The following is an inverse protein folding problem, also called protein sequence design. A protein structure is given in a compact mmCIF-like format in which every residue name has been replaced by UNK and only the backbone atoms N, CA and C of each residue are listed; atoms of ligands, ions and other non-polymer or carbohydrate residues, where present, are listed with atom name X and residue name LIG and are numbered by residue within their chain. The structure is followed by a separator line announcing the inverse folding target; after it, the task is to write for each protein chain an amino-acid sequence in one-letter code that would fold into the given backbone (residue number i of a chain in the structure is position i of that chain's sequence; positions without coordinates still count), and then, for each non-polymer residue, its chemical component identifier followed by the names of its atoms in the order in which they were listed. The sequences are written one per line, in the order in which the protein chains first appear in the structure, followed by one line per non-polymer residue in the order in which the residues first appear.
data_IF_538436730682
#
_entry.id   IF_538436730682
#
_cell.length_a   1.000
_cell.length_b   1.000
_cell.length_c   1.000
_cell.angle_alpha   90.00
_cell.angle_beta   90.00
_cell.angle_gamma   90.00
#
_symmetry.space_group_name_H-M   'P 1'
#
loop_
_entity.id
_entity.type
_entity.pdbx_description
1 polymer ?
#
# COMPACT_ATOMS: atom_id res chain seq x y z
N UNK A 1 23.52 -9.80 9.69
CA UNK A 1 22.72 -10.31 8.45
C UNK A 1 21.53 -9.66 7.99
N UNK A 2 21.01 -10.11 6.76
CA UNK A 2 19.84 -9.38 6.60
C UNK A 2 18.67 -9.88 7.48
N UNK A 3 17.41 -9.23 6.80
CA UNK A 3 16.35 -10.02 6.70
C UNK A 3 16.11 -11.41 5.93
N UNK A 4 15.28 -12.50 6.85
CA UNK A 4 15.59 -13.77 6.44
C UNK A 4 14.06 -14.30 6.27
N UNK A 5 13.53 -15.06 5.08
CA UNK A 5 12.17 -15.46 5.01
C UNK A 5 12.29 -17.02 4.19
N UNK A 6 11.74 -17.33 5.41
CA UNK A 6 11.86 -19.55 5.38
C UNK A 6 10.32 -19.69 5.54
N UNK A 7 10.48 -20.64 4.61
CA UNK A 7 8.68 -21.71 5.21
C UNK A 7 9.13 -22.52 6.59
N UNK A 8 8.05 -22.84 7.44
CA UNK A 8 8.17 -22.98 8.59
C UNK A 8 7.05 -24.48 8.45
N UNK A 9 7.70 -25.34 9.13
CA UNK A 9 6.49 -26.31 9.75
C UNK A 9 5.71 -26.36 10.68
N UNK A 10 4.50 -25.21 10.74
CA UNK A 10 3.74 -25.05 11.83
C UNK A 10 3.69 -25.76 13.13
N UNK A 11 3.97 -27.21 12.81
CA UNK A 11 4.36 -28.10 14.10
C UNK A 11 5.74 -27.95 15.16
N UNK A 12 6.64 -27.23 14.38
CA UNK A 12 7.43 -26.79 14.91
C UNK A 12 7.24 -25.79 15.98
N UNK A 13 6.63 -24.76 16.11
CA UNK A 13 6.03 -23.71 16.43
C UNK A 13 4.67 -24.07 17.62
N UNK A 14 4.05 -25.20 17.29
CA UNK A 14 2.92 -25.66 18.32
C UNK A 14 1.97 -24.82 17.49
N UNK A 15 2.01 -24.05 16.91
CA UNK A 15 0.42 -23.49 16.26
C UNK A 15 -0.35 -24.72 15.11
N UNK A 16 0.18 -26.00 15.35
CA UNK A 16 -0.52 -27.21 14.44
C UNK A 16 -1.81 -27.54 14.71
N UNK A 17 -2.24 -27.04 15.86
CA UNK A 17 -3.44 -27.60 16.88
C UNK A 17 -4.37 -26.04 17.27
N UNK A 18 -3.87 -24.71 16.47
CA UNK A 18 -4.42 -23.56 16.42
C UNK A 18 -5.37 -23.57 15.05
N UNK A 19 -6.08 -24.47 14.17
CA UNK A 19 -6.38 -24.15 13.11
C UNK A 19 -8.11 -24.67 13.44
N UNK A 20 -8.86 -24.21 12.29
CA UNK A 20 -10.15 -24.50 12.59
C UNK A 20 -10.29 -26.52 12.06
N UNK A 21 -11.09 -26.83 12.39
CA UNK A 21 -11.43 -28.40 12.00
C UNK A 21 -11.68 -28.49 10.95
N UNK A 22 -11.32 -29.10 10.02
CA UNK A 22 -10.76 -29.43 8.53
C UNK A 22 -9.80 -28.65 7.55
N UNK A 23 -9.22 -27.71 8.08
CA UNK A 23 -8.44 -26.42 7.45
C UNK A 23 -6.75 -26.94 8.00
N UNK A 24 -6.72 -27.51 7.47
CA UNK A 24 -5.02 -27.84 8.48
C UNK A 24 -3.81 -27.07 8.02
N UNK A 25 -3.29 -26.42 8.44
CA UNK A 25 -2.29 -25.39 8.11
C UNK A 25 -1.34 -26.23 7.82
N UNK A 26 -0.76 -26.72 6.49
CA UNK A 26 0.45 -27.07 6.29
C UNK A 26 1.63 -26.46 6.08
N UNK A 27 1.65 -25.05 5.93
CA UNK A 27 3.36 -24.15 5.77
C UNK A 27 2.37 -23.07 6.34
N UNK A 28 4.06 -22.38 6.88
CA UNK A 28 3.96 -20.94 7.40
C UNK A 28 5.17 -20.51 6.74
N UNK A 29 5.00 -18.94 6.53
CA UNK A 29 6.07 -17.99 5.83
C UNK A 29 6.46 -17.64 7.64
N UNK A 30 7.79 -17.69 7.58
CA UNK A 30 8.37 -16.44 8.63
C UNK A 30 9.14 -15.22 8.23
N UNK A 31 9.05 -14.20 8.16
CA UNK A 31 10.18 -13.69 8.38
C UNK A 31 10.60 -13.04 9.45
N UNK A 32 12.32 -12.79 9.68
CA UNK A 32 12.55 -12.42 10.78
C UNK A 32 13.87 -11.61 10.37
N UNK A 33 14.18 -10.96 11.00
CA UNK A 33 15.30 -9.68 11.11
C UNK A 33 16.42 -9.70 12.53
N UNK A 34 16.95 -10.72 12.87
CA UNK A 34 17.41 -11.03 14.18
C UNK A 34 18.58 -10.27 14.35
N UNK A 35 19.17 -10.17 13.53
CA UNK A 35 20.58 -8.58 13.92
C UNK A 35 20.04 -6.94 14.06
N UNK A 36 18.44 -6.60 14.02
CA UNK A 36 18.21 -5.44 13.79
C UNK A 36 17.43 -4.98 14.73
N UNK A 37 17.82 -3.95 15.68
CA UNK A 37 17.50 -3.31 16.81
C UNK A 37 15.93 -2.35 16.30
N UNK A 38 15.85 -2.48 15.10
CA UNK A 38 14.13 -2.32 14.34
C UNK A 38 14.12 -2.38 13.21
N UNK A 39 13.42 -3.13 12.98
CA UNK A 39 12.61 -3.85 11.67
C UNK A 39 11.23 -3.70 11.17
N UNK A 40 11.40 -3.28 10.26
CA UNK A 40 10.05 -2.69 9.22
C UNK A 40 10.16 -3.86 7.79
N UNK A 41 8.56 -4.51 7.61
CA UNK A 41 8.18 -4.89 6.33
C UNK A 41 7.84 -4.93 5.84
N UNK A 42 7.93 -4.62 4.28
CA UNK A 42 7.29 -4.32 3.03
C UNK A 42 6.58 -5.75 2.47
N UNK A 43 5.42 -6.19 3.12
CA UNK A 43 5.15 -7.48 1.75
C UNK A 43 4.22 -6.78 0.75
N UNK A 44 4.33 -7.43 -0.66
CA UNK A 44 3.40 -7.56 -1.47
C UNK A 44 3.03 -8.73 -1.55
N UNK A 45 1.89 -9.57 -1.53
CA UNK A 45 1.16 -10.47 -1.65
C UNK A 45 0.08 -10.43 -3.04
N UNK A 46 0.61 -11.47 -3.95
CA UNK A 46 -0.51 -11.41 -5.17
C UNK A 46 -1.31 -12.76 -5.43
N UNK A 47 -2.21 -13.12 -5.34
CA UNK A 47 -3.10 -13.89 -5.79
C UNK A 47 -2.78 -14.70 -7.43
N UNK A 48 -2.60 -15.64 -7.86
CA UNK A 48 -2.25 -15.91 -9.26
C UNK A 48 -2.78 -17.38 -9.58
N UNK A 49 -2.84 -17.19 -10.61
CA UNK A 49 -2.92 -18.98 -11.15
C UNK A 49 -1.70 -19.65 -10.63
N UNK A 50 -1.86 -21.16 -11.10
CA UNK A 50 -0.47 -22.31 -10.96
C UNK A 50 0.30 -21.73 -12.10
N UNK A 51 1.75 -21.55 -12.16
CA UNK A 51 2.47 -21.14 -13.65
C UNK A 51 2.25 -20.11 -13.65
N UNK A 52 1.36 -18.98 -12.69
CA UNK A 52 1.57 -17.59 -13.68
C UNK A 52 3.05 -16.79 -12.96
N UNK A 53 3.46 -15.77 -14.17
CA UNK A 53 4.56 -14.95 -13.53
C UNK A 53 4.28 -13.92 -12.43
N UNK A 54 5.01 -13.98 -11.40
CA UNK A 54 4.70 -12.81 -10.77
C UNK A 54 4.89 -11.24 -11.51
N UNK A 55 3.77 -10.75 -10.89
CA UNK A 55 3.94 -9.21 -11.28
C UNK A 55 5.18 -8.41 -10.48
N UNK A 56 5.66 -7.70 -11.83
CA UNK A 56 7.27 -6.83 -10.99
C UNK A 56 6.81 -5.76 -10.06
N UNK A 57 7.48 -6.06 -8.67
CA UNK A 57 7.14 -4.72 -8.06
C UNK A 57 8.57 -4.24 -7.72
N UNK A 58 8.69 -2.53 -7.44
CA UNK A 58 9.59 -1.78 -7.29
C UNK A 58 9.21 -1.10 -6.35
N UNK A 59 10.25 -1.25 -4.81
CA UNK A 59 10.80 -1.39 -3.91
C UNK A 59 10.63 0.66 -4.29
N UNK A 60 9.54 1.55 -3.13
CA UNK A 60 10.05 3.08 -2.84
C UNK A 60 10.31 3.71 -2.11
N UNK A 61 11.54 4.14 -2.14
CA UNK A 61 11.92 4.58 -0.97
C UNK A 61 12.11 5.99 -1.18
N UNK A 62 11.19 6.94 -0.20
CA UNK A 62 11.04 8.40 -0.03
C UNK A 62 11.45 9.31 0.78
N UNK A 63 11.68 10.35 0.39
CA UNK A 63 12.13 11.56 1.27
C UNK A 63 10.61 11.67 2.36
N UNK A 64 11.36 12.06 3.57
CA UNK A 64 9.84 12.76 4.61
C UNK A 64 8.97 11.56 5.18
N UNK A 65 10.12 10.37 5.16
CA UNK A 65 9.84 9.41 5.94
C UNK A 65 8.92 8.13 5.60
N UNK A 66 8.61 8.10 4.47
CA UNK A 66 7.36 7.61 3.88
C UNK A 66 8.67 6.50 3.23
N UNK A 67 7.90 4.86 2.98
CA UNK A 67 8.49 4.23 2.35
C UNK A 67 7.14 3.12 1.55
N UNK A 68 7.56 2.51 0.20
CA UNK A 68 6.49 1.97 -0.60
C UNK A 68 6.93 1.10 -1.58
N UNK A 69 5.93 1.05 -2.56
CA UNK A 69 6.49 -0.03 -3.31
C UNK A 69 5.26 0.75 -5.03
N UNK A 70 5.84 0.53 -6.29
CA UNK A 70 5.19 0.66 -7.52
C UNK A 70 5.08 -1.03 -7.55
N UNK A 71 3.32 -1.40 -8.17
CA UNK A 71 3.32 -2.61 -8.79
C UNK A 71 2.19 -2.54 -9.94
N UNK A 72 2.27 -2.72 -10.62
CA UNK A 72 1.30 -2.52 -12.01
C UNK A 72 1.73 -1.01 -12.24
N UNK A 73 0.66 -0.02 -12.60
CA UNK A 73 0.41 1.22 -13.09
C UNK A 73 0.13 2.09 -11.44
N UNK A 74 0.24 1.11 -10.54
CA UNK A 74 0.14 2.01 -8.89
C UNK A 74 1.63 1.45 -7.95
N UNK A 75 1.42 2.72 -7.61
CA UNK A 75 2.30 3.77 -6.42
C UNK A 75 1.54 3.34 -5.20
N UNK A 76 2.07 2.87 -3.85
CA UNK A 76 1.34 3.01 -2.14
C UNK A 76 2.59 3.26 -1.72
N UNK A 77 2.48 4.61 -1.02
CA UNK A 77 3.32 4.76 -0.04
C UNK A 77 2.58 4.58 1.22
N UNK A 78 3.44 4.26 2.35
CA UNK A 78 3.28 4.75 4.60
C UNK A 78 4.11 5.30 4.55
N UNK A 79 3.18 5.99 5.66
CA UNK A 79 4.52 6.96 6.62
C UNK A 79 4.56 5.68 7.39
N UNK A 80 6.49 6.11 7.72
CA UNK A 80 7.28 5.08 8.05
C UNK A 80 6.59 5.50 9.82
N UNK A 81 6.93 6.47 10.10
CA UNK A 81 6.21 6.63 11.28
C UNK A 81 5.13 7.88 11.88
N UNK A 82 3.87 6.98 12.44
CA UNK A 82 2.52 7.85 12.35
C UNK A 82 2.35 8.84 12.94
N UNK A 83 3.51 9.08 14.34
CA UNK A 83 3.27 10.29 15.14
C UNK A 83 4.50 11.30 14.54
N UNK A 84 4.81 11.13 13.42
CA UNK A 84 6.01 12.41 12.51
C UNK A 84 5.10 13.35 12.01
N UNK A 85 5.05 14.52 12.53
CA UNK A 85 4.51 15.73 11.80
C UNK A 85 4.63 15.78 9.87
N UNK A 86 3.69 15.41 8.96
CA UNK A 86 4.14 16.18 8.09
C UNK A 86 4.75 16.95 7.19
N UNK A 87 5.77 16.77 6.73
CA UNK A 87 6.30 18.27 6.36
C UNK A 87 6.69 18.49 4.75
N UNK A 88 6.99 17.64 4.07
CA UNK A 88 7.13 17.20 2.77
C UNK A 88 6.87 15.47 2.44
N UNK A 89 7.08 15.25 1.40
CA UNK A 89 6.86 13.80 0.26
C UNK A 89 7.57 13.95 -0.93
N UNK A 90 8.91 13.43 -1.20
CA UNK A 90 9.52 13.15 -2.39
C UNK A 90 9.74 11.85 -2.74
N UNK A 91 9.35 11.67 -4.33
CA UNK A 91 10.12 9.91 -4.67
C UNK A 91 9.95 9.79 -5.85
N UNK A 92 10.44 8.51 -6.34
CA UNK A 92 10.63 8.76 -7.93
C UNK A 92 9.63 7.44 -7.85
N UNK A 93 9.50 7.05 -8.99
CA UNK A 93 8.50 5.60 -9.71
C UNK A 93 8.71 5.30 -10.96
N UNK A 94 8.58 4.01 -11.39
CA UNK A 94 9.09 4.05 -12.64
C UNK A 94 7.50 5.11 -13.56
N UNK A 95 8.04 5.09 -14.43
CA UNK A 95 7.14 6.45 -15.09
C UNK A 95 5.77 5.79 -16.15
N UNK A 96 5.55 4.41 -15.82
CA UNK A 96 3.85 3.38 -16.26
C UNK A 96 2.95 3.59 -14.62
N UNK A 97 3.63 4.05 -14.03
CA UNK A 97 2.51 4.61 -12.72
C UNK A 97 2.03 5.47 -13.11
N UNK A 98 0.74 5.49 -13.02
CA UNK A 98 -0.34 6.66 -13.07
C UNK A 98 -1.18 6.79 -12.03
N UNK A 99 -0.93 6.28 -11.22
CA UNK A 99 -1.83 5.99 -9.52
C UNK A 99 -0.97 5.96 -8.43
N UNK A 100 -0.85 7.15 -7.93
CA UNK A 100 -0.24 6.92 -6.40
C UNK A 100 -1.24 7.11 -4.91
N UNK A 101 -1.14 6.62 -4.40
CA UNK A 101 -1.81 6.09 -3.48
C UNK A 101 -0.99 6.31 -1.85
N UNK A 102 -0.68 7.44 -1.15
CA UNK A 102 0.07 7.78 -0.23
C UNK A 102 -1.19 8.17 1.29
N UNK A 103 -0.63 7.42 1.86
CA UNK A 103 -1.22 7.33 3.36
C UNK A 103 -0.82 7.28 4.43
N UNK A 104 -1.14 8.11 5.95
CA UNK A 104 -0.65 8.45 7.29
C UNK A 104 -0.43 9.64 6.90
N UNK A 105 -1.49 10.27 6.25
CA UNK A 105 -1.27 11.77 5.25
C UNK A 105 -2.25 12.87 7.07
N UNK A 106 -2.45 13.61 7.18
CA UNK A 106 -3.62 14.41 8.31
C UNK A 106 -4.90 14.50 7.29
N UNK A 107 -5.64 13.54 8.18
CA UNK A 107 -6.80 13.77 7.79
C UNK A 107 -7.95 15.43 7.37
N UNK A 108 -8.37 15.09 5.66
CA UNK A 108 -9.40 16.36 5.43
C UNK A 108 -7.87 17.45 5.13
N UNK A 109 -6.83 17.24 5.21
CA UNK A 109 -5.83 18.36 5.19
C UNK A 109 -5.73 18.69 3.64
N UNK A 110 -5.28 19.38 3.10
CA UNK A 110 -4.89 19.77 1.33
C UNK A 110 -3.33 19.60 1.29
N UNK A 111 -2.89 19.02 0.18
CA UNK A 111 -1.57 19.02 -0.25
C UNK A 111 -1.45 20.01 -1.49
N UNK A 112 -0.40 20.28 -1.77
CA UNK A 112 0.20 20.96 -3.19
C UNK A 112 0.96 19.74 -3.84
N UNK A 113 0.40 18.27 -4.61
CA UNK A 113 0.98 17.52 -5.36
C UNK A 113 1.22 17.93 -6.75
N UNK A 114 2.69 17.60 -7.37
CA UNK A 114 2.98 17.93 -8.77
C UNK A 114 3.44 16.38 -9.15
N UNK A 115 3.34 16.15 -10.42
CA UNK A 115 3.61 14.43 -10.65
C UNK A 115 4.17 15.23 -12.02
N UNK A 116 5.20 14.56 -12.40
CA UNK A 116 6.31 15.50 -13.74
C UNK A 116 7.03 14.56 -14.10
N UNK A 117 6.64 14.03 -15.25
CA UNK A 117 7.66 13.09 -15.89
C UNK A 117 9.51 13.29 -15.85
N UNK A 118 10.23 12.43 -15.86
CA UNK A 118 11.85 12.60 -15.30
C UNK A 118 12.38 11.13 -16.11
N UNK A 119 12.23 11.33 -17.27
CA UNK A 119 13.33 10.08 -18.61
C UNK A 119 12.33 8.88 -18.36
N UNK A 120 12.56 7.84 -17.30
CA UNK A 120 11.89 6.26 -17.66
C UNK A 120 11.69 6.47 -15.93
N UNK A 121 11.13 7.38 -15.26
CA UNK A 121 10.24 7.57 -14.30
C UNK A 121 9.79 9.14 -14.27
N UNK A 122 8.40 8.69 -13.03
CA UNK A 122 8.16 9.98 -12.58
C UNK A 122 8.41 10.26 -11.44
N UNK A 123 8.78 12.07 -10.78
CA UNK A 123 8.87 12.83 -9.78
C UNK A 123 7.77 13.06 -9.21
N UNK A 124 7.44 12.72 -8.32
CA UNK A 124 6.22 12.95 -7.22
C UNK A 124 6.72 13.62 -5.91
N UNK A 125 6.08 15.22 -5.70
CA UNK A 125 6.42 16.38 -4.65
C UNK A 125 5.25 16.28 -4.25
N UNK A 126 4.91 16.45 -2.89
CA UNK A 126 4.25 16.90 -2.00
C UNK A 126 4.36 17.58 -0.76
N UNK A 127 3.62 18.57 -0.52
CA UNK A 127 3.27 19.66 -0.04
C UNK A 127 2.20 19.83 0.80
N UNK A 128 2.44 20.65 2.08
CA UNK A 128 1.07 21.30 2.67
C UNK A 128 0.46 22.59 2.00
N UNK A 129 -0.74 22.22 2.16
CA UNK A 129 -1.80 23.13 1.11
C UNK A 129 -2.03 23.28 -0.76
N UNK A 130 -2.84 23.48 -1.08
CA UNK A 130 -2.86 23.26 -2.42
C UNK A 130 -4.72 22.76 -3.05
N UNK A 131 -4.61 22.43 -3.64
CA UNK A 131 -5.97 21.77 -3.89
C UNK A 131 -6.35 20.42 -3.73
N UNK A 132 -5.35 19.39 -3.72
CA UNK A 132 -5.16 17.94 -3.41
C UNK A 132 -5.71 17.77 -2.38
N UNK A 133 -6.68 16.91 -1.60
CA UNK A 133 -7.34 16.53 -0.36
C UNK A 133 -7.02 15.31 -0.11
N UNK A 134 -6.29 15.01 1.46
CA UNK A 134 -6.63 13.73 2.07
C UNK A 134 -8.07 13.37 2.13
N UNK A 135 -8.12 12.27 2.21
CA UNK A 135 -9.38 11.66 2.27
C UNK A 135 -9.68 11.83 4.41
N UNK A 136 -10.96 11.38 4.92
CA UNK A 136 -11.40 10.78 6.71
C UNK A 136 -10.31 10.74 6.96
N UNK A 137 -9.56 9.07 6.34
CA UNK A 137 -8.86 8.76 6.53
C UNK A 137 -7.03 8.98 6.33
N UNK A 138 -7.01 10.26 6.06
CA UNK A 138 -5.38 10.60 5.68
C UNK A 138 -5.55 9.93 4.43
N UNK A 139 -5.61 9.52 3.63
CA UNK A 139 -5.69 8.90 2.68
C UNK A 139 -5.42 10.17 1.20
N UNK A 140 -4.43 10.52 0.48
CA UNK A 140 -4.47 11.05 -0.73
C UNK A 140 -4.30 10.13 -2.25
N UNK A 141 -5.03 10.28 -3.07
CA UNK A 141 -4.88 9.84 -4.13
C UNK A 141 -4.09 10.68 -5.63
N UNK A 142 -3.50 10.20 -6.15
CA UNK A 142 -3.28 11.00 -7.39
C UNK A 142 -3.31 10.37 -9.11
N UNK A 143 -3.82 10.83 -9.94
CA UNK A 143 -4.58 12.30 -10.07
C UNK A 143 -6.20 11.79 -8.86
N UNK A 144 -6.49 13.21 -7.97
CA UNK A 144 -7.97 13.13 -7.59
C UNK A 144 -8.96 12.40 -8.28
N UNK A 145 -9.09 11.52 -7.70
CA UNK A 145 -10.47 10.38 -7.85
C UNK A 145 -11.74 11.40 -7.79
N UNK A 146 -12.53 11.74 -8.88
CA UNK A 146 -13.78 12.29 -8.82
C UNK A 146 -14.68 11.50 -7.76
N UNK A 147 -15.70 12.45 -7.37
CA UNK A 147 -16.43 11.69 -5.86
C UNK A 147 -17.04 10.61 -6.74
N UNK A 148 -16.95 9.52 -6.40
CA UNK A 148 -17.61 8.32 -6.62
C UNK A 148 -19.38 8.62 -5.82
N UNK A 149 -20.39 8.97 -7.42
CA UNK A 149 -21.82 8.57 -6.46
C UNK A 149 -22.06 7.49 -5.86
N UNK A 150 -21.97 7.45 -5.27
CA UNK A 150 -22.45 5.93 -4.53
C UNK A 150 -24.17 5.72 -4.98
N UNK A 151 -24.13 5.22 -6.65
CA UNK A 151 -24.95 4.77 -7.38
C UNK A 151 -26.11 3.75 -6.26
N UNK A 152 -27.16 4.43 -5.38
CA UNK A 152 -27.84 3.38 -4.85
C UNK A 152 -28.70 2.81 -5.83
N UNK A 153 -29.48 1.57 -6.08
CA UNK A 153 -30.27 1.13 -7.12
C UNK A 153 -31.38 1.69 -6.48
N UNK A 154 -32.30 2.65 -6.89
CA UNK A 154 -33.68 3.06 -6.82
C UNK A 154 -34.16 1.80 -6.91
N UNK A 155 -34.85 1.17 -6.05
CA UNK A 155 -35.56 0.45 -5.87
C UNK A 155 -36.95 0.64 -5.97
N UNK A 156 -37.58 0.96 -7.20
CA UNK A 156 -39.15 1.37 -7.17
C UNK A 156 -39.68 0.29 -7.32
N UNK A 157 -40.50 0.22 -5.85
CA UNK A 157 -41.37 -1.20 -5.69
C UNK A 157 -42.70 -0.43 -6.04
N UNK A 158 -43.26 -1.02 -7.26
CA UNK A 158 -44.55 -0.95 -7.51
C UNK A 158 -45.33 -1.74 -6.46
N UNK A 159 -46.20 -0.99 -6.04
CA UNK A 159 -47.71 -1.71 -5.57
C UNK A 159 -48.26 -2.27 -6.88
N UNK A 160 -48.32 -3.57 -6.87
CA UNK A 160 -49.27 -4.14 -7.47
C UNK A 160 -50.83 -4.16 -6.69
N UNK A 161 -51.41 -3.27 -6.96
CA UNK A 161 -53.01 -3.08 -6.59
C UNK A 161 -53.53 -4.61 -6.71
#
# INVERSE_FOLDING_TARGET
AGATMQWVDPANDGVADTVATHEPMTQRVMVEAPDAAQARFLHLVEGANSGATPTPATVIAAEGGFAGLAVNQTAVLFSIDWNQPFTQLSYTAPADVTRHIITGLTPGASYAATVTAEGADVAVSILPGGADKADAAGVLVLPAQPPQSAFLPLVTASRQN
#
